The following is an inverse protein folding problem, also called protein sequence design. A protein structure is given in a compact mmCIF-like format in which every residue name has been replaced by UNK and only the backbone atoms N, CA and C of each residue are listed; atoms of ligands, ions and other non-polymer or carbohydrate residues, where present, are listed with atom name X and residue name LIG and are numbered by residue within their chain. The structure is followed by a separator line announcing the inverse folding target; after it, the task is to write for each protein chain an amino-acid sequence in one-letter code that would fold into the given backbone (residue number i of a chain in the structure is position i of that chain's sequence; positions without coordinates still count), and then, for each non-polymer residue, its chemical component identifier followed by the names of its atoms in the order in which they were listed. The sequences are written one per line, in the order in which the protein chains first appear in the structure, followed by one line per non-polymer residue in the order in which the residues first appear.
data_IF_760798969341
#
_entry.id   IF_760798969341
#
_cell.length_a   1.000
_cell.length_b   1.000
_cell.length_c   1.000
_cell.angle_alpha   90.00
_cell.angle_beta   90.00
_cell.angle_gamma   90.00
#
_symmetry.space_group_name_H-M   'P 1'
#
loop_
_entity.id
_entity.type
_entity.pdbx_description
1 polymer ?
#
# COMPACT_ATOMS: atom_id res chain seq x y z
N UNK A 1 13.01 4.40 27.40
CA UNK A 1 12.20 3.85 26.05
C UNK A 1 12.50 5.05 25.00
N UNK A 2 13.11 4.60 23.74
CA UNK A 2 12.85 5.16 22.78
C UNK A 2 11.71 5.92 21.90
N UNK A 3 11.33 6.88 21.58
CA UNK A 3 10.88 7.44 20.64
C UNK A 3 10.69 6.77 19.29
N UNK A 4 9.15 6.65 18.83
CA UNK A 4 8.86 5.85 17.88
C UNK A 4 9.01 7.27 16.78
N UNK A 5 9.05 6.82 15.64
CA UNK A 5 7.63 7.43 15.01
C UNK A 5 6.92 7.07 13.70
N UNK A 6 6.06 7.86 13.41
CA UNK A 6 4.92 7.49 12.19
C UNK A 6 5.45 8.27 10.89
N UNK A 7 5.37 7.76 9.73
CA UNK A 7 5.75 8.34 8.79
C UNK A 7 4.56 8.19 7.43
N UNK A 8 3.80 9.03 6.68
CA UNK A 8 3.11 9.31 5.60
C UNK A 8 3.84 9.78 4.52
N UNK A 9 3.02 9.63 3.10
CA UNK A 9 3.57 10.79 2.40
C UNK A 9 1.99 10.55 1.59
N UNK A 10 1.84 12.38 0.82
CA UNK A 10 0.31 12.26 0.49
C UNK A 10 0.58 13.23 -0.26
N UNK A 11 -0.31 13.33 -1.37
CA UNK A 11 -0.61 14.24 -3.07
C UNK A 11 -2.16 14.12 -2.82
N UNK A 12 -2.58 15.42 -2.97
CA UNK A 12 -4.10 15.99 -3.24
C UNK A 12 -5.03 15.01 -1.75
N UNK A 13 -4.29 15.21 -0.88
CA UNK A 13 -4.94 14.28 0.20
C UNK A 13 -6.24 15.42 0.80
N UNK A 14 -6.58 16.04 0.42
CA UNK A 14 -7.49 17.32 1.14
C UNK A 14 -9.00 16.52 1.64
N UNK A 15 -9.20 15.20 0.69
CA UNK A 15 -10.87 14.33 0.97
C UNK A 15 -10.43 13.65 2.75
N UNK A 16 -9.11 13.04 2.34
CA UNK A 16 -8.84 11.91 3.40
C UNK A 16 -8.42 12.35 4.43
N UNK A 17 -7.44 13.56 4.41
CA UNK A 17 -6.95 13.46 5.78
C UNK A 17 -7.25 13.97 6.90
N UNK A 18 -8.64 15.02 6.53
CA UNK A 18 -9.05 15.14 7.57
C UNK A 18 -9.27 14.09 9.14
N UNK A 19 -10.13 13.17 8.28
CA UNK A 19 -10.57 12.27 9.20
C UNK A 19 -9.21 11.25 10.34
N UNK A 20 -8.17 11.04 9.37
CA UNK A 20 -6.25 10.82 9.52
C UNK A 20 -6.42 11.47 10.98
N UNK A 21 -6.47 13.14 10.38
CA UNK A 21 -5.84 13.64 11.62
C UNK A 21 -6.26 13.86 12.62
N UNK A 22 -7.52 13.94 12.53
CA UNK A 22 -8.47 13.74 13.64
C UNK A 22 -8.27 12.50 14.96
N UNK A 23 -7.89 11.35 13.70
CA UNK A 23 -7.64 10.14 14.99
C UNK A 23 -6.36 10.45 14.91
N UNK A 24 -5.32 11.00 14.57
CA UNK A 24 -4.22 11.05 15.28
C UNK A 24 -3.84 12.22 16.25
N UNK A 25 -4.78 13.18 16.09
CA UNK A 25 -5.05 13.70 17.41
C UNK A 25 -5.79 12.89 18.59
N UNK A 26 -6.21 12.15 18.77
CA UNK A 26 -7.06 11.00 19.93
C UNK A 26 -6.04 10.30 20.16
N UNK A 27 -4.62 10.00 19.56
CA UNK A 27 -3.93 8.87 19.72
C UNK A 27 -3.56 9.05 21.58
N UNK A 28 -3.71 7.78 21.83
CA UNK A 28 -2.61 7.61 23.08
C UNK A 28 -0.92 7.44 22.36
N UNK A 29 -0.36 8.58 23.49
CA UNK A 29 1.19 8.25 23.38
C UNK A 29 1.61 7.53 23.91
N UNK A 30 2.87 6.83 23.44
CA UNK A 30 3.39 5.62 23.82
C UNK A 30 4.70 6.09 24.97
N UNK A 31 4.62 5.66 25.59
CA UNK A 31 6.12 6.06 26.55
C UNK A 31 7.55 6.39 26.01
N UNK A 32 8.39 7.32 25.70
CA UNK A 32 9.33 7.95 25.30
C UNK A 32 8.51 9.06 23.90
N UNK A 33 7.32 9.24 23.83
CA UNK A 33 6.75 10.09 23.00
C UNK A 33 6.74 9.50 21.72
N UNK A 34 6.28 10.21 20.36
CA UNK A 34 6.31 9.67 19.42
C UNK A 34 6.67 11.23 18.58
N UNK A 35 6.92 11.02 16.90
CA UNK A 35 6.66 12.10 16.17
C UNK A 35 5.86 11.35 14.76
N UNK A 36 5.23 12.60 13.82
CA UNK A 36 4.32 12.54 13.25
C UNK A 36 5.20 13.33 12.04
N UNK A 37 5.65 12.68 11.16
CA UNK A 37 6.29 12.86 9.72
C UNK A 37 5.05 12.77 8.23
N UNK A 38 5.18 14.31 7.75
CA UNK A 38 3.47 14.05 6.61
C UNK A 38 4.95 14.42 5.54
N UNK A 39 4.99 13.45 4.56
CA UNK A 39 5.08 14.85 3.43
C UNK A 39 4.29 14.78 2.17
N UNK A 40 4.02 16.41 1.90
CA UNK A 40 3.64 16.77 1.24
C UNK A 40 4.28 16.47 0.06
N UNK A 41 4.09 15.63 -1.18
CA UNK A 41 4.38 15.28 -2.64
C UNK A 41 3.86 16.28 -3.38
N UNK A 42 3.94 17.60 -3.76
CA UNK A 42 3.79 18.13 -4.36
C UNK A 42 2.34 18.16 -5.14
N UNK A 43 1.30 18.38 -3.65
CA UNK A 43 -0.12 18.47 -3.68
C UNK A 43 -0.54 19.62 -4.51
N UNK A 44 -1.30 20.02 -4.69
CA UNK A 44 -2.20 21.39 -5.64
C UNK A 44 -3.81 21.91 -5.29
N UNK A 45 -3.81 21.14 -4.18
CA UNK A 45 -5.39 21.21 -3.37
C UNK A 45 -4.60 21.61 -2.19
N UNK A 46 -6.13 21.65 -1.23
CA UNK A 46 -5.65 22.20 0.47
C UNK A 46 -5.15 21.24 1.43
N UNK A 47 -3.83 20.33 0.77
CA UNK A 47 -3.27 19.39 1.20
C UNK A 47 -2.32 20.28 2.42
N UNK A 48 -1.77 20.98 2.37
CA UNK A 48 -0.19 21.42 2.59
C UNK A 48 -0.99 22.62 3.70
N UNK A 49 -1.80 23.25 3.46
CA UNK A 49 -2.49 24.31 4.36
C UNK A 49 -3.13 23.12 5.81
N UNK A 50 -3.91 22.13 5.45
CA UNK A 50 -4.59 21.12 5.93
C UNK A 50 -2.84 20.60 7.05
N UNK A 51 -2.07 20.13 6.26
CA UNK A 51 -1.19 20.00 7.36
C UNK A 51 -0.69 20.75 8.33
N UNK A 52 -0.10 22.28 7.82
CA UNK A 52 0.65 22.85 8.50
C UNK A 52 -0.75 23.69 9.83
N UNK A 53 -1.58 23.20 9.95
CA UNK A 53 -2.84 24.02 11.12
C UNK A 53 -2.84 23.07 11.65
N UNK A 54 -2.90 21.88 11.93
CA UNK A 54 -2.24 20.56 12.65
C UNK A 54 -1.03 20.43 13.57
N UNK A 55 -0.24 21.21 13.10
CA UNK A 55 1.33 21.45 13.75
C UNK A 55 1.24 21.85 15.02
N UNK A 56 -0.20 22.67 15.53
CA UNK A 56 -0.18 23.26 16.71
C UNK A 56 -0.80 22.14 17.85
N UNK A 57 -1.50 21.21 17.24
CA UNK A 57 -1.97 19.80 17.94
C UNK A 57 -1.04 18.55 18.06
N UNK A 58 -0.18 18.50 16.99
CA UNK A 58 0.64 17.18 16.88
C UNK A 58 2.24 17.49 16.66
N UNK A 59 2.64 16.46 17.34
CA UNK A 59 3.92 16.21 16.78
C UNK A 59 4.64 16.42 15.38
N UNK A 60 3.86 17.26 14.03
CA UNK A 60 4.02 16.72 13.49
C UNK A 60 4.93 17.64 12.72
N UNK A 61 6.02 16.77 11.55
CA UNK A 61 7.15 17.79 11.01
C UNK A 61 6.31 17.30 9.61
N UNK A 62 6.40 18.75 8.71
CA UNK A 62 5.72 18.65 7.15
C UNK A 62 7.12 18.95 6.39
N UNK A 63 7.43 17.92 6.20
CA UNK A 63 8.64 18.28 4.50
C UNK A 63 7.56 18.27 3.52
N UNK A 64 8.14 18.97 2.27
CA UNK A 64 7.71 19.08 0.83
C UNK A 64 8.73 18.74 0.19
N UNK A 65 8.29 17.41 -0.91
CA UNK A 65 8.84 16.87 -1.83
C UNK A 65 8.37 16.55 -3.30
N UNK A 66 8.69 17.77 -4.32
CA UNK A 66 8.14 17.81 -5.11
C UNK A 66 7.87 16.94 -6.70
N UNK A 67 9.12 15.81 -6.33
CA UNK A 67 9.12 14.93 -7.46
C UNK A 67 8.21 13.91 -7.18
N UNK A 68 7.15 13.40 -8.46
CA UNK A 68 5.91 13.23 -8.06
C UNK A 68 6.42 11.52 -7.88
N UNK A 69 5.59 10.45 -6.71
CA UNK A 69 5.69 9.53 -6.62
C UNK A 69 5.90 9.10 -5.06
N UNK A 70 4.90 8.09 -4.17
CA UNK A 70 4.51 7.88 -3.17
C UNK A 70 5.96 7.63 -2.16
N UNK A 71 6.59 6.47 -3.05
CA UNK A 71 8.15 6.17 -2.62
C UNK A 71 9.36 7.49 -2.32
N UNK A 72 8.94 8.43 -3.60
CA UNK A 72 9.96 9.36 -3.66
C UNK A 72 9.65 10.27 -2.22
N UNK A 73 8.26 10.72 -1.81
CA UNK A 73 8.09 10.82 -0.37
C UNK A 73 8.31 10.35 0.65
N UNK A 74 7.82 9.35 0.76
CA UNK A 74 8.52 7.90 1.65
C UNK A 74 9.84 8.15 2.10
N UNK A 75 10.80 8.45 1.09
CA UNK A 75 12.41 8.18 1.11
C UNK A 75 12.47 9.76 1.66
N UNK A 76 12.04 10.56 1.45
CA UNK A 76 12.45 11.92 1.60
C UNK A 76 11.75 11.86 3.45
N UNK A 77 10.84 11.50 3.68
CA UNK A 77 11.00 11.33 5.44
C UNK A 77 10.98 10.53 5.95
N UNK A 78 12.37 9.40 5.40
CA UNK A 78 13.05 8.47 6.32
C UNK A 78 14.09 9.18 7.06
N UNK A 79 14.70 10.45 6.43
CA UNK A 79 15.80 11.45 7.08
C UNK A 79 15.43 11.82 8.18
N UNK A 80 13.86 11.96 8.94
CA UNK A 80 13.59 12.57 9.38
C UNK A 80 12.75 11.95 10.70
N UNK A 81 13.24 10.63 10.48
CA UNK A 81 12.78 9.39 11.56
C UNK A 81 13.68 9.45 13.11
N UNK A 82 13.08 9.97 14.47
CA UNK A 82 13.39 9.41 15.29
C UNK A 82 13.34 8.43 16.25
N UNK A 83 13.72 7.52 17.13
CA UNK A 83 13.67 6.63 17.70
C UNK A 83 13.71 5.06 17.10
N UNK A 84 13.26 4.26 18.07
CA UNK A 84 13.79 2.74 17.31
C UNK A 84 13.12 2.03 16.55
N UNK A 85 11.44 2.45 16.30
CA UNK A 85 10.34 2.00 15.84
C UNK A 85 9.58 3.09 14.57
N UNK A 86 9.16 2.61 13.83
CA UNK A 86 8.83 3.61 12.43
C UNK A 86 7.60 2.73 12.20
N UNK A 87 6.68 3.40 12.29
CA UNK A 87 5.29 3.13 11.80
C UNK A 87 5.05 3.83 10.56
N UNK A 88 4.77 3.34 9.41
CA UNK A 88 4.37 3.38 8.21
C UNK A 88 2.87 3.73 7.57
N UNK A 89 1.73 4.40 7.38
CA UNK A 89 0.57 4.39 6.92
C UNK A 89 0.20 5.08 5.72
N UNK A 90 -0.78 5.34 5.04
CA UNK A 90 -1.20 6.26 3.85
C UNK A 90 -2.20 7.49 4.51
N UNK A 91 -2.44 8.40 3.79
CA UNK A 91 -3.35 9.47 4.16
C UNK A 91 -4.64 9.76 3.62
N UNK A 92 -4.91 8.07 3.60
CA UNK A 92 -6.59 7.60 4.08
C UNK A 92 -6.76 6.79 5.08
N UNK A 93 -5.95 6.19 6.24
CA UNK A 93 -6.20 5.50 7.18
C UNK A 93 -6.63 6.23 8.83
N UNK A 94 -6.83 5.35 9.20
CA UNK A 94 -7.95 5.90 10.33
C UNK A 94 -7.58 4.88 11.40
N UNK A 95 -6.30 5.58 12.26
CA UNK A 95 -5.99 4.26 13.52
C UNK A 95 -6.67 4.36 14.46
N UNK A 96 -7.15 3.04 15.68
CA UNK A 96 -7.27 3.40 17.15
C UNK A 96 -6.82 3.86 17.66
N UNK A 97 -7.44 4.83 18.64
CA UNK A 97 -7.01 5.18 19.88
C UNK A 97 -5.36 4.33 20.70
N UNK A 98 -5.47 3.57 20.63
CA UNK A 98 -4.12 2.76 20.95
C UNK A 98 -3.22 2.38 20.19
N UNK A 99 -3.33 2.54 18.71
CA UNK A 99 -2.59 2.20 17.90
C UNK A 99 -1.12 2.33 18.01
N UNK A 100 -0.79 3.53 18.16
CA UNK A 100 1.21 3.38 18.66
C UNK A 100 1.57 2.74 19.93
N UNK A 101 0.66 2.69 21.18
CA UNK A 101 0.65 1.86 22.43
C UNK A 101 1.39 0.11 22.05
N UNK A 102 -0.14 -0.11 21.19
CA UNK A 102 -0.46 -1.69 20.39
C UNK A 102 1.02 -2.47 19.71
N UNK A 103 1.52 -1.12 19.13
CA UNK A 103 2.06 -1.45 18.20
C UNK A 103 3.91 -1.18 19.08
N UNK A 104 3.76 -0.43 19.46
CA UNK A 104 5.14 -0.39 21.02
C UNK A 104 5.25 -2.00 21.78
N UNK A 105 4.07 -2.08 22.41
CA UNK A 105 3.79 -3.32 23.04
C UNK A 105 3.93 -4.87 22.06
N UNK A 106 3.62 -4.68 20.88
CA UNK A 106 4.09 -5.71 20.19
C UNK A 106 5.91 -6.10 20.20
N UNK A 107 6.32 -4.69 19.54
CA UNK A 107 7.65 -4.49 19.31
C UNK A 107 8.39 -5.01 20.61
N UNK A 108 8.01 -5.22 21.63
CA UNK A 108 8.26 -5.19 23.05
C UNK A 108 8.45 -6.39 23.31
N UNK A 109 7.51 -7.31 22.71
CA UNK A 109 6.75 -8.97 23.53
C UNK A 109 7.81 -9.66 22.20
N UNK A 110 8.18 -9.40 20.74
CA UNK A 110 8.21 -9.86 20.35
C UNK A 110 9.46 -9.38 19.38
N UNK A 111 10.90 -9.75 20.40
CA UNK A 111 12.43 -9.34 20.32
C UNK A 111 12.82 -10.10 19.03
N UNK A 112 12.27 -11.02 18.59
CA UNK A 112 12.95 -11.46 17.43
C UNK A 112 12.42 -11.45 16.31
N UNK A 113 11.56 -10.56 16.61
CA UNK A 113 10.95 -9.71 15.28
C UNK A 113 10.87 -8.23 14.62
N UNK A 114 11.20 -8.13 13.50
CA UNK A 114 12.06 -6.91 13.10
C UNK A 114 11.26 -5.95 12.18
N UNK A 115 9.71 -6.79 11.70
CA UNK A 115 8.72 -6.16 11.02
C UNK A 115 7.49 -6.29 11.09
N UNK A 116 6.28 -5.47 11.44
CA UNK A 116 5.11 -6.03 12.32
C UNK A 116 3.77 -5.60 10.87
N UNK A 117 3.21 -6.00 10.87
CA UNK A 117 1.93 -5.68 10.31
C UNK A 117 0.88 -5.58 11.19
N UNK A 118 -0.12 -4.86 11.06
CA UNK A 118 -1.49 -4.90 11.95
C UNK A 118 -2.68 -5.04 10.68
N UNK A 119 -3.99 -5.36 11.33
CA UNK A 119 -5.06 -5.89 10.26
C UNK A 119 -5.37 -4.31 9.50
N UNK A 120 -5.72 -4.23 8.84
CA UNK A 120 -6.61 -3.58 7.78
C UNK A 120 -7.98 -3.68 7.65
N UNK A 121 -9.12 -3.11 8.23
CA UNK A 121 -10.86 -3.31 7.33
C UNK A 121 -11.19 -2.07 6.65
N UNK A 122 -12.06 -2.12 5.52
CA UNK A 122 -12.28 -1.33 5.05
C UNK A 122 -13.36 -0.69 5.72
N UNK A 123 -13.24 0.46 5.65
CA UNK A 123 -14.15 1.74 6.57
C UNK A 123 -14.86 2.93 5.34
N UNK A 124 -16.26 1.99 4.66
CA UNK A 124 -16.85 2.10 3.17
C UNK A 124 -17.42 3.57 3.52
N UNK A 125 -17.28 4.65 2.73
CA UNK A 125 -17.69 6.34 2.85
C UNK A 125 -18.93 6.09 2.26
N UNK A 126 -19.13 5.20 1.54
CA UNK A 126 -20.65 4.87 0.69
C UNK A 126 -20.88 3.35 0.96
N UNK A 127 -22.21 3.06 0.71
CA UNK A 127 -22.53 1.51 1.11
C UNK A 127 -21.92 1.26 -0.61
N UNK A 128 -21.38 0.18 -0.28
CA UNK A 128 -20.88 -0.89 -1.68
C UNK A 128 -21.63 -1.52 -2.00
N UNK A 129 -21.77 -2.19 -3.60
CA UNK A 129 -23.17 -2.46 -4.07
C UNK A 129 -22.49 -3.86 -3.35
N UNK A 130 -23.60 -4.84 -3.45
CA UNK A 130 -23.47 -5.76 -3.11
C UNK A 130 -22.46 -6.76 -4.20
N UNK A 131 -22.60 -6.57 -5.36
CA UNK A 131 -21.61 -7.23 -6.40
C UNK A 131 -20.36 -7.51 -5.91
N UNK A 132 -20.07 -5.63 -5.61
CA UNK A 132 -18.53 -5.31 -4.90
C UNK A 132 -18.12 -6.15 -3.78
N UNK A 133 -19.03 -6.45 -2.74
CA UNK A 133 -18.75 -7.09 -1.54
C UNK A 133 -18.53 -9.30 -1.82
N UNK A 134 -19.33 -9.36 -3.12
CA UNK A 134 -19.24 -11.07 -3.80
C UNK A 134 -18.28 -10.52 -4.34
N UNK A 135 -17.71 -10.40 -5.54
CA UNK A 135 -16.97 -10.70 -6.33
C UNK A 135 -15.30 -9.69 -6.30
N UNK A 136 -15.02 -8.35 -5.90
CA UNK A 136 -14.14 -8.04 -5.96
C UNK A 136 -13.25 -8.56 -4.38
N UNK A 137 -11.77 -8.63 -4.94
CA UNK A 137 -11.00 -9.43 -4.19
C UNK A 137 -10.34 -7.91 -2.70
N UNK A 138 -10.62 -8.87 -1.71
CA UNK A 138 -10.46 -7.63 -0.37
C UNK A 138 -9.14 -7.18 -0.75
N UNK A 139 -7.98 -8.02 -1.19
CA UNK A 139 -6.65 -6.97 -1.50
C UNK A 139 -6.50 -5.65 -2.07
N UNK A 140 -8.11 -5.62 -3.20
CA UNK A 140 -8.09 -4.35 -3.73
C UNK A 140 -8.63 -3.23 -3.02
N UNK A 141 -8.80 -3.24 -1.77
CA UNK A 141 -8.99 -2.52 -0.89
C UNK A 141 -8.23 -2.64 0.36
N UNK A 142 -7.34 -3.13 -0.11
CA UNK A 142 -6.12 -3.39 1.32
C UNK A 142 -6.51 -4.13 3.07
N UNK A 143 -8.00 -4.90 2.67
CA UNK A 143 -8.40 -5.89 3.79
C UNK A 143 -7.70 -7.09 4.21
N UNK A 144 -7.19 -6.99 4.97
CA UNK A 144 -6.62 -8.60 5.80
C UNK A 144 -7.02 -8.70 6.19
N UNK A 145 -7.08 -10.16 6.31
CA UNK A 145 -7.54 -11.24 7.23
C UNK A 145 -6.58 -11.98 7.73
N UNK A 146 -5.56 -11.93 8.26
CA UNK A 146 -4.15 -12.82 8.46
C UNK A 146 -4.53 -12.88 10.34
N UNK A 147 -4.04 -14.54 10.46
CA UNK A 147 -4.67 -14.29 12.32
C UNK A 147 -2.72 -13.85 12.53
N UNK A 148 -2.39 -13.34 13.87
CA UNK A 148 -1.88 -13.09 14.76
C UNK A 148 -0.73 -14.04 14.67
N UNK A 149 0.17 -14.03 14.62
CA UNK A 149 1.79 -14.86 14.55
C UNK A 149 2.81 -14.51 12.99
N UNK A 150 4.09 -15.33 13.42
CA UNK A 150 4.66 -15.11 12.21
C UNK A 150 4.10 -15.08 10.72
N UNK A 151 4.51 -14.39 9.60
CA UNK A 151 4.18 -14.21 8.57
C UNK A 151 4.94 -13.94 7.25
N UNK A 152 4.37 -14.33 6.25
CA UNK A 152 5.46 -14.17 5.00
C UNK A 152 4.97 -12.43 4.81
N UNK A 153 6.28 -12.05 4.27
CA UNK A 153 6.82 -11.07 3.85
C UNK A 153 5.65 -10.59 3.19
N UNK A 154 5.50 -10.84 2.22
CA UNK A 154 3.92 -10.52 1.00
C UNK A 154 2.94 -10.25 1.45
N UNK A 155 2.09 -10.86 3.06
CA UNK A 155 1.14 -10.36 3.82
C UNK A 155 1.56 -8.81 4.51
N UNK A 156 2.85 -8.27 4.53
CA UNK A 156 3.05 -7.07 5.39
C UNK A 156 2.29 -5.65 4.20
N UNK A 157 1.59 -5.10 4.75
CA UNK A 157 0.81 -4.35 3.98
C UNK A 157 1.58 -2.71 4.60
N UNK A 158 1.50 -1.79 3.30
CA UNK A 158 2.04 -0.28 4.01
C UNK A 158 1.08 0.36 5.29
N UNK A 159 -0.43 0.29 4.54
CA UNK A 159 -1.53 1.03 5.45
C UNK A 159 -1.22 0.90 7.08
N UNK A 160 -0.72 0.03 7.44
CA UNK A 160 -0.70 -1.01 8.74
C UNK A 160 0.98 -1.43 8.81
N UNK A 161 1.69 -0.88 8.71
CA UNK A 161 3.29 -1.67 9.04
C UNK A 161 4.29 -1.16 9.78
N UNK A 162 4.84 -1.46 10.54
CA UNK A 162 5.74 -1.27 11.49
C UNK A 162 7.06 -1.68 11.30
N UNK A 163 8.47 -0.82 11.32
CA UNK A 163 9.55 -1.50 11.29
C UNK A 163 10.51 -1.02 12.20
N UNK A 164 11.44 -1.90 13.00
CA UNK A 164 12.52 -1.26 13.72
C UNK A 164 13.59 -0.96 13.36
N UNK A 165 14.17 0.75 13.31
CA UNK A 165 14.64 1.62 12.62
C UNK A 165 16.27 0.78 12.41
N UNK A 166 16.85 0.18 13.47
CA UNK A 166 17.68 -1.07 13.01
C UNK A 166 17.51 -2.09 12.18
N UNK A 167 16.49 -2.44 11.78
CA UNK A 167 16.29 -3.63 10.56
C UNK A 167 15.86 -2.75 9.57
N UNK A 168 15.43 -1.08 9.21
CA UNK A 168 15.81 -0.86 8.16
C UNK A 168 16.97 0.06 7.72
N UNK A 169 17.98 0.46 8.73
CA UNK A 169 18.81 1.09 8.45
C UNK A 169 19.07 1.91 7.28
N UNK A 170 20.03 1.65 6.10
CA UNK A 170 19.64 2.73 5.03
C UNK A 170 19.22 2.15 4.23
N UNK A 171 18.41 1.06 4.02
CA UNK A 171 17.20 0.92 3.19
C UNK A 171 16.10 2.36 3.05
N UNK A 172 16.19 1.96 1.53
CA UNK A 172 14.87 3.26 0.62
C UNK A 172 14.13 2.45 -0.14
N UNK A 173 12.79 2.86 0.15
CA UNK A 173 11.46 2.40 -1.04
C UNK A 173 11.96 2.43 -2.45
N UNK A 174 11.98 1.61 -3.13
CA UNK A 174 12.53 1.30 -4.91
C UNK A 174 11.29 2.34 -5.32
N UNK A 175 12.02 3.61 -5.49
CA UNK A 175 11.36 5.03 -6.33
C UNK A 175 10.22 4.10 -8.20
N UNK A 176 10.74 3.13 -8.60
CA UNK A 176 10.63 2.51 -9.22
C UNK A 176 9.06 1.80 -9.40
N UNK A 177 9.01 1.80 -8.07
CA UNK A 177 7.32 0.79 -7.84
C UNK A 177 6.60 1.57 -6.67
N UNK A 178 4.84 1.71 -7.28
CA UNK A 178 3.96 2.40 -6.50
C UNK A 178 3.46 3.38 -7.20
N UNK A 179 2.32 4.70 -6.47
CA UNK A 179 1.82 5.26 -7.27
C UNK A 179 2.78 6.72 -7.68
N UNK A 180 2.92 6.93 -8.58
CA UNK A 180 3.59 7.84 -9.11
C UNK A 180 3.17 9.06 -10.24
N UNK A 181 1.88 9.43 -9.84
CA UNK A 181 0.94 9.69 -10.40
C UNK A 181 0.20 9.50 -12.01
N UNK A 182 0.74 8.70 -12.82
CA UNK A 182 0.58 7.82 -13.68
C UNK A 182 -0.56 6.52 -13.16
N UNK A 183 -2.05 6.64 -13.95
CA UNK A 183 -2.93 5.63 -13.40
C UNK A 183 -2.60 4.22 -13.67
N UNK A 184 -1.58 3.93 -14.71
CA UNK A 184 -1.12 2.71 -14.68
C UNK A 184 0.34 2.55 -14.00
N UNK A 185 0.47 2.80 -12.89
CA UNK A 185 1.74 2.33 -12.25
C UNK A 185 1.55 0.87 -11.52
N UNK A 186 2.83 0.20 -11.25
CA UNK A 186 3.43 -0.91 -10.91
C UNK A 186 2.96 -0.69 -9.36
N UNK A 187 2.03 -1.44 -7.97
CA UNK A 187 1.70 -1.79 -7.42
C UNK A 187 3.14 -2.46 -6.47
N UNK A 188 2.89 -2.44 -4.92
CA UNK A 188 3.77 -3.28 -4.22
C UNK A 188 5.05 -2.87 -3.88
N UNK A 189 4.78 -1.35 -3.37
CA UNK A 189 5.78 -0.07 -3.09
C UNK A 189 6.53 -1.03 -1.77
N UNK A 190 6.00 -1.32 -0.24
CA UNK A 190 6.20 -1.52 0.73
C UNK A 190 6.56 -3.11 0.84
N UNK A 191 5.80 -3.81 -0.09
CA UNK A 191 6.15 -5.21 -0.20
C UNK A 191 7.64 -5.63 -1.01
N UNK A 192 7.88 -4.73 -1.75
CA UNK A 192 9.41 -4.92 -2.76
C UNK A 192 10.36 -4.07 -1.01
N UNK A 193 10.29 -3.36 -0.53
CA UNK A 193 10.96 -2.78 0.71
C UNK A 193 10.76 -4.26 1.64
N UNK A 194 10.14 -4.89 2.53
CA UNK A 194 9.83 -5.77 3.12
C UNK A 194 10.50 -7.50 2.22
N UNK A 195 10.15 -7.68 1.27
CA UNK A 195 10.89 -8.13 0.51
C UNK A 195 12.49 -7.96 0.51
N UNK A 196 12.92 -7.53 0.69
CA UNK A 196 14.67 -7.18 0.53
C UNK A 196 14.93 -7.16 2.33
N UNK A 197 14.29 -6.53 3.22
CA UNK A 197 14.40 -6.62 4.07
C UNK A 197 14.25 -8.13 4.87
N UNK A 198 13.01 -9.12 4.66
CA UNK A 198 13.90 -10.56 5.04
C UNK A 198 14.46 -11.53 4.30
N UNK A 199 15.33 -10.95 2.42
CA UNK A 199 16.19 -11.52 2.45
C UNK A 199 17.40 -11.64 3.07
N UNK A 200 17.73 -9.77 3.99
CA UNK A 200 18.44 -9.86 4.82
C UNK A 200 18.14 -10.32 6.49
N UNK A 201 17.52 -11.08 6.25
CA UNK A 201 17.28 -12.07 7.59
C UNK A 201 16.22 -11.53 8.50
N UNK A 202 15.49 -10.22 8.41
CA UNK A 202 14.43 -9.96 9.26
C UNK A 202 13.55 -10.33 9.50
N UNK A 203 12.67 -10.60 10.46
CA UNK A 203 10.73 -11.51 10.44
C UNK A 203 10.23 -10.54 10.45
N UNK A 204 9.27 -11.47 9.75
CA UNK A 204 7.58 -10.48 9.92
C UNK A 204 6.85 -11.22 10.69
N UNK A 205 6.01 -10.21 11.83
CA UNK A 205 4.90 -11.17 12.61
C UNK A 205 3.70 -10.16 11.83
N UNK A 206 2.91 -10.43 12.14
CA UNK A 206 1.11 -10.10 12.05
C UNK A 206 0.36 -9.96 13.34
N UNK A 207 -0.28 -8.67 13.70
CA UNK A 207 -1.03 -8.58 15.01
C UNK A 207 -2.68 -8.53 14.40
N UNK A 208 -3.77 -8.95 14.43
CA UNK A 208 -4.94 -8.86 14.05
C UNK A 208 -5.41 -8.13 14.99
N UNK A 209 -5.17 -7.79 16.02
CA UNK A 209 -5.59 -6.92 17.20
C UNK A 209 -4.92 -5.56 17.20
N UNK A 210 -4.35 -5.04 16.31
CA UNK A 210 -4.01 -3.66 15.51
C UNK A 210 -4.47 -3.59 14.93
N UNK A 211 -5.68 -3.14 14.59
CA UNK A 211 -6.96 -2.82 13.30
C UNK A 211 -6.67 -1.54 13.12
N UNK A 212 -6.50 -0.95 11.59
CA UNK A 212 -6.09 0.13 11.48
C UNK A 212 -7.45 0.43 9.70
N UNK A 213 -8.13 1.49 10.27
CA UNK A 213 -9.41 1.60 8.91
C UNK A 213 -8.78 2.43 7.88
N UNK A 214 -8.87 1.58 6.54
CA UNK A 214 -8.96 2.32 5.37
C UNK A 214 -10.43 2.65 5.17
N UNK A 215 -10.34 3.90 4.18
CA UNK A 215 -11.19 4.78 3.86
C UNK A 215 -10.97 4.31 2.63
N UNK A 216 -12.65 3.67 2.32
CA UNK A 216 -12.79 4.23 0.91
C UNK A 216 -13.94 4.75 0.50
N UNK A 217 -13.69 5.24 -0.53
CA UNK A 217 -14.16 6.23 -1.58
C UNK A 217 -14.65 6.11 -2.46
N UNK A 218 -16.33 6.50 -2.94
CA UNK A 218 -17.21 5.95 -3.81
C UNK A 218 -16.46 6.07 -5.14
N UNK A 219 -15.43 6.88 -5.28
CA UNK A 219 -14.50 6.07 -7.00
C UNK A 219 -14.44 5.15 -6.90
N UNK A 220 -13.78 4.20 -5.66
CA UNK A 220 -13.37 3.02 -5.73
C UNK A 220 -14.34 2.07 -5.72
N UNK A 221 -15.56 2.60 -5.62
CA UNK A 221 -16.71 1.40 -5.71
C UNK A 221 -17.39 1.12 -7.08
N UNK A 222 -16.66 1.44 -8.06
CA UNK A 222 -16.88 1.33 -9.42
C UNK A 222 -16.02 -0.02 -10.50
N UNK A 223 -16.52 -0.63 -10.91
CA UNK A 223 -15.70 -1.64 -12.07
C UNK A 223 -14.43 -1.30 -12.59
N UNK A 224 -14.66 0.37 -13.29
CA UNK A 224 -13.37 0.86 -13.71
C UNK A 224 -12.69 1.15 -12.99
N UNK A 225 -12.71 1.08 -11.20
CA UNK A 225 -11.51 1.52 -10.77
C UNK A 225 -11.03 0.17 -10.26
N UNK A 226 -11.80 -0.98 -9.79
CA UNK A 226 -11.45 -2.14 -9.61
C UNK A 226 -10.68 -2.98 -10.72
N UNK A 227 -10.80 -2.75 -11.91
CA UNK A 227 -10.38 -3.61 -13.24
C UNK A 227 -8.56 -2.59 -13.70
N UNK A 228 -9.12 -1.37 -13.38
CA UNK A 228 -7.64 -0.74 -13.15
C UNK A 228 -6.53 -1.07 -11.76
N UNK A 229 -6.93 -1.31 -11.12
CA UNK A 229 -6.17 -1.93 -10.03
C UNK A 229 -6.17 -3.29 -10.09
N UNK A 230 -6.92 -4.31 -10.42
CA UNK A 230 -6.34 -5.32 -11.02
C UNK A 230 -5.35 -5.66 -11.84
N UNK A 231 -5.28 -4.70 -12.90
CA UNK A 231 -3.96 -3.97 -13.81
C UNK A 231 -2.91 -3.88 -13.85
N UNK A 232 -2.81 -2.83 -12.42
CA UNK A 232 -1.42 -1.94 -11.98
C UNK A 232 -1.13 -3.33 -11.04
N UNK A 233 -1.91 -4.28 -10.22
CA UNK A 233 -1.70 -5.57 -9.44
C UNK A 233 -0.76 -6.26 -10.14
N UNK A 234 -1.25 -6.45 -11.61
CA UNK A 234 -0.50 -7.73 -12.30
C UNK A 234 1.07 -6.90 -12.82
N UNK A 235 0.59 -5.38 -13.14
CA UNK A 235 2.14 -4.56 -13.14
C UNK A 235 3.03 -4.88 -12.01
N UNK A 236 2.35 -5.07 -10.95
CA UNK A 236 3.14 -4.79 -9.71
C UNK A 236 4.12 -6.26 -9.53
N UNK A 237 3.45 -7.39 -9.55
CA UNK A 237 3.60 -8.81 -9.86
C UNK A 237 4.96 -9.05 -10.09
N UNK A 238 5.20 -8.53 -11.62
CA UNK A 238 6.04 -8.50 -12.76
C UNK A 238 7.32 -7.88 -12.44
N UNK A 239 6.64 -6.91 -11.61
CA UNK A 239 7.71 -5.57 -11.97
C UNK A 239 8.87 -6.15 -10.14
N UNK A 240 7.97 -6.80 -9.22
CA UNK A 240 8.23 -7.16 -7.86
C UNK A 240 9.62 -8.58 -7.93
N UNK A 241 9.18 -9.21 -9.04
CA UNK A 241 9.38 -10.29 -9.30
C UNK A 241 10.97 -10.14 -10.08
N UNK A 242 11.04 -8.88 -11.32
CA UNK A 242 12.27 -8.59 -11.40
C UNK A 242 12.72 -7.69 -10.66
N UNK A 243 12.58 -7.09 -9.51
CA UNK A 243 13.62 -6.81 -8.33
C UNK A 243 14.23 -7.50 -7.16
N UNK A 244 13.06 -8.65 -7.03
CA UNK A 244 13.61 -9.53 -5.65
C UNK A 244 13.81 -10.77 -6.38
N UNK A 245 13.77 -11.37 -7.49
CA UNK A 245 13.98 -12.63 -7.96
C UNK A 245 13.21 -13.69 -8.18
N UNK A 246 11.94 -13.50 -7.67
CA UNK A 246 10.59 -14.61 -7.15
C UNK A 246 9.36 -14.09 -8.53
N UNK A 247 9.18 -13.64 -9.34
CA UNK A 247 8.54 -12.98 -10.30
C UNK A 247 7.99 -14.52 -11.01
N UNK A 248 6.18 -14.49 -11.28
CA UNK A 248 6.45 -15.75 -11.78
C UNK A 248 6.69 -15.75 -13.11
N UNK A 249 6.92 -16.63 -14.06
CA UNK A 249 8.15 -17.12 -15.18
C UNK A 249 7.10 -16.25 -16.36
N UNK A 250 7.80 -15.82 -16.70
CA UNK A 250 6.58 -15.41 -18.86
C UNK A 250 5.82 -16.49 -19.06
N UNK A 251 4.66 -16.64 -19.36
CA UNK A 251 4.36 -17.68 -20.21
C UNK A 251 4.69 -17.54 -21.41
N UNK A 252 4.63 -18.87 -21.83
CA UNK A 252 5.29 -19.20 -23.29
C UNK A 252 3.88 -18.85 -24.42
N UNK A 253 4.34 -18.52 -25.35
CA UNK A 253 3.65 -17.66 -26.23
C UNK A 253 2.08 -17.99 -26.21
N UNK A 254 2.14 -19.73 -26.98
CA UNK A 254 0.92 -20.39 -26.88
C UNK A 254 -0.40 -20.56 -25.43
N UNK A 255 0.88 -20.79 -24.35
CA UNK A 255 -0.04 -20.61 -23.48
C UNK A 255 -0.96 -18.90 -22.60
N UNK A 256 -0.16 -18.18 -22.97
CA UNK A 256 -0.52 -16.95 -23.71
C UNK A 256 -1.39 -16.25 -23.95
N UNK A 257 -1.60 -17.07 -25.49
CA UNK A 257 -2.59 -16.67 -26.62
C UNK A 257 -3.93 -17.38 -26.18
N UNK A 258 -3.55 -18.69 -25.64
CA UNK A 258 -4.62 -19.41 -24.59
C UNK A 258 -5.40 -18.32 -23.44
N UNK A 259 -4.67 -17.77 -23.03
CA UNK A 259 -5.22 -17.42 -21.65
C UNK A 259 -6.32 -16.02 -22.28
N UNK A 260 -5.68 -15.45 -23.32
CA UNK A 260 -6.26 -14.25 -24.03
C UNK A 260 -7.82 -14.25 -24.76
N UNK A 261 -7.81 -15.83 -25.42
CA UNK A 261 -8.49 -16.26 -25.98
C UNK A 261 -9.80 -16.70 -24.74
N UNK A 262 -9.49 -17.61 -23.98
CA UNK A 262 -10.30 -17.83 -22.67
C UNK A 262 -10.89 -16.26 -22.20
N UNK A 263 -10.27 -15.15 -21.89
CA UNK A 263 -10.76 -14.06 -20.79
C UNK A 263 -11.40 -13.47 -21.85
N UNK A 264 -11.32 -13.67 -23.47
CA UNK A 264 -12.21 -12.55 -24.22
C UNK A 264 -13.70 -13.58 -24.48
N UNK A 265 -13.52 -14.68 -24.54
CA UNK A 265 -14.87 -15.70 -24.54
C UNK A 265 -15.58 -15.65 -23.25
N UNK A 266 -15.12 -15.55 -22.17
CA UNK A 266 -15.38 -15.37 -20.90
C UNK A 266 -16.54 -13.60 -20.95
N UNK A 267 -15.62 -12.80 -21.11
CA UNK A 267 -15.97 -11.26 -21.56
C UNK A 267 -17.11 -11.11 -22.28
N UNK A 268 -16.92 -12.17 -23.57
CA UNK A 268 -18.24 -12.16 -24.25
C UNK A 268 -19.46 -12.56 -24.07
N UNK A 269 -19.50 -13.43 -23.47
CA UNK A 269 -20.23 -14.54 -22.85
C UNK A 269 -21.17 -13.79 -21.87
N UNK A 270 -20.35 -12.91 -20.79
CA UNK A 270 -21.03 -12.34 -19.67
C UNK A 270 -21.24 -10.50 -20.50
N UNK A 271 -20.90 -10.37 -21.66
CA UNK A 271 -21.68 -9.15 -22.06
C UNK A 271 -22.66 -8.56 -21.81
N UNK A 272 -23.59 -9.49 -21.73
CA UNK A 272 -24.87 -9.35 -21.83
C UNK A 272 -25.66 -9.19 -20.48
N UNK A 273 -24.95 -10.31 -19.44
CA UNK A 273 -25.34 -10.59 -17.92
C UNK A 273 -26.01 -8.91 -17.52
N UNK A 274 -26.75 -9.23 -16.89
CA UNK A 274 -27.84 -7.95 -15.81
C UNK A 274 -26.95 -7.57 -15.09
N UNK A 275 -26.07 -8.73 -14.16
CA UNK A 275 -25.36 -9.04 -12.88
C UNK A 275 -23.61 -8.13 -13.04
N UNK A 276 -23.88 -7.05 -12.60
CA UNK A 276 -22.51 -6.33 -13.03
C UNK A 276 -20.85 -7.37 -12.24
N UNK A 277 -21.14 -7.88 -11.32
CA UNK A 277 -20.66 -8.89 -10.66
C UNK A 277 -20.08 -9.74 -11.45
N UNK A 278 -20.73 -10.50 -12.17
CA UNK A 278 -20.33 -11.53 -13.44
C UNK A 278 -19.72 -10.80 -14.45
N UNK A 279 -20.08 -9.58 -15.02
CA UNK A 279 -19.26 -8.94 -16.16
C UNK A 279 -17.69 -8.29 -16.13
N UNK A 280 -18.03 -7.88 -14.21
CA UNK A 280 -16.51 -8.05 -13.79
C UNK A 280 -15.83 -8.96 -13.49
N UNK A 281 -16.03 -10.25 -13.34
CA UNK A 281 -14.98 -11.32 -13.10
C UNK A 281 -15.14 -11.97 -14.22
N UNK A 282 -15.97 -12.21 -15.19
CA UNK A 282 -15.26 -11.73 -16.69
C UNK A 282 -14.42 -10.90 -17.03
N UNK A 283 -13.71 -9.43 -16.90
CA UNK A 283 -13.14 -8.39 -17.43
C UNK A 283 -11.78 -8.60 -16.67
N UNK A 284 -11.93 -9.05 -15.67
CA UNK A 284 -10.76 -9.30 -14.91
C UNK A 284 -9.50 -9.69 -15.21
N UNK A 285 -9.64 -10.88 -15.55
CA UNK A 285 -7.88 -11.64 -16.25
C UNK A 285 -7.73 -10.82 -17.40
N UNK A 286 -8.38 -9.92 -17.88
CA UNK A 286 -8.05 -9.44 -19.55
C UNK A 286 -7.54 -8.21 -18.61
N UNK A 287 -7.55 -7.57 -17.49
CA UNK A 287 -7.43 -6.38 -17.67
C UNK A 287 -5.98 -7.14 -16.48
N UNK A 288 -5.74 -7.91 -16.54
CA UNK A 288 -4.54 -8.38 -15.17
C UNK A 288 -3.70 -9.04 -16.62
N UNK A 289 -4.13 -9.55 -17.67
CA UNK A 289 -3.43 -10.46 -18.64
C UNK A 289 -2.63 -8.93 -19.41
N UNK A 290 -3.36 -7.73 -19.48
CA UNK A 290 -2.89 -6.56 -20.01
C UNK A 290 -1.66 -5.71 -19.39
N UNK A 291 -1.56 -5.80 -17.92
CA UNK A 291 -1.06 -5.31 -17.17
C UNK A 291 0.03 -5.78 -17.17
N UNK A 292 0.40 -7.49 -16.84
CA UNK A 292 1.28 -8.29 -17.28
C UNK A 292 2.23 -8.28 -18.59
N UNK A 293 1.61 -8.18 -19.47
CA UNK A 293 1.98 -7.72 -20.67
C UNK A 293 2.85 -6.20 -21.06
N UNK A 294 2.11 -5.54 -20.49
CA UNK A 294 2.56 -4.29 -20.58
C UNK A 294 3.94 -3.11 -19.67
N UNK A 295 3.92 -4.40 -18.62
CA UNK A 295 5.53 -4.28 -17.87
C UNK A 295 6.33 -5.31 -18.55
N UNK A 296 5.96 -6.20 -18.76
CA UNK A 296 7.68 -7.17 -19.10
C UNK A 296 7.75 -6.20 -20.89
N UNK A 297 6.99 -5.98 -21.16
CA UNK A 297 7.57 -4.76 -22.53
C UNK A 297 8.37 -3.72 -22.09
N UNK A 298 7.77 -2.50 -21.22
CA UNK A 298 8.48 -1.65 -20.17
C UNK A 298 9.84 -2.43 -20.17
N UNK A 299 9.91 -3.43 -19.30
CA UNK A 299 11.01 -4.03 -18.67
C UNK A 299 12.31 -3.94 -19.86
N UNK A 300 11.56 -4.90 -21.07
CA UNK A 300 12.22 -5.22 -22.40
C UNK A 300 13.07 -4.21 -23.08
N UNK A 301 12.34 -2.72 -22.70
CA UNK A 301 12.47 -1.45 -23.27
C UNK A 301 13.62 -1.31 -22.16
N UNK A 302 13.66 -0.67 -21.44
CA UNK A 302 14.79 -0.46 -20.45
C UNK A 302 16.02 -1.34 -20.54
N UNK A 303 15.59 -2.45 -20.94
CA UNK A 303 17.21 -3.49 -20.69
C UNK A 303 18.20 -3.24 -22.17
N UNK A 304 17.25 -2.53 -23.41
CA UNK A 304 17.72 -2.09 -24.53
C UNK A 304 18.18 -1.46 -24.60
N UNK A 305 17.82 -0.42 -23.93
CA UNK A 305 18.11 1.28 -23.63
C UNK A 305 19.37 1.88 -22.78
N UNK A 306 19.74 0.50 -22.03
CA UNK A 306 20.72 0.67 -20.83
C UNK A 306 22.39 0.46 -21.66
N UNK A 307 22.96 1.60 -21.40
CA UNK A 307 24.59 1.67 -22.09
C UNK A 307 25.39 0.48 -21.84
#
# INVERSE_FOLDING_TARGET
MAALSVLFSTFNGAATLPPMLDALEALQSPPGGWKLIAVDNGSTDTTAPLLRERQSRLPLTVLSEPRRGKNVGLNAGLDAIEGDLVIFTDDDVVPPPDWLVAFRRLADAQPDFDIFGGAIRPRWLAPPPDWILRCAPKGHFAWTEFESGPIEPRAIWGPNMAVRRAALGEHRFHEGIGPNGAAGYATGSEIELVLRLAAAGHRCWHAEDIVALHLIEPRQLTAKWLLQRSYNQARGEVRLGALCGDGPPADPPLRRIGRYASAFADLARCSLSGDPGERFLAARPLAALRGDRDERRAQARSLRTAP
#
